data_IF_792157509821
#
_entry.id   IF_792157509821
#
_cell.length_a   1.000
_cell.length_b   1.000
_cell.length_c   1.000
_cell.angle_alpha   90.00
_cell.angle_beta   90.00
_cell.angle_gamma   90.00
#
_symmetry.space_group_name_H-M   'P 1'
#
loop_
_entity.id
_entity.type
_entity.pdbx_description
1 polymer ?
#
# COMPACT_ATOMS: atom_id res chain seq x y z
N UNK A 1 28.33 41.48 28.22
CA UNK A 1 26.52 41.23 28.15
C UNK A 1 27.20 39.92 27.16
N UNK A 2 27.16 39.05 28.04
CA UNK A 2 27.62 38.12 26.28
C UNK A 2 26.37 36.88 25.95
N UNK A 3 25.72 37.24 24.85
CA UNK A 3 24.73 36.56 24.33
C UNK A 3 24.52 34.90 23.70
N UNK A 4 24.74 34.13 24.50
CA UNK A 4 24.44 32.55 24.08
C UNK A 4 23.73 32.32 22.92
N UNK A 5 24.50 32.75 21.46
CA UNK A 5 24.21 32.02 20.61
C UNK A 5 23.50 30.62 20.24
N UNK A 6 22.17 29.77 20.37
CA UNK A 6 22.22 28.91 20.75
C UNK A 6 22.58 27.97 19.27
N UNK A 7 23.53 27.24 18.93
CA UNK A 7 24.09 26.88 17.71
C UNK A 7 23.19 25.73 17.38
N UNK A 8 22.28 26.09 16.57
CA UNK A 8 21.43 24.75 15.69
C UNK A 8 22.47 24.30 14.96
N UNK A 9 22.29 23.04 15.43
CA UNK A 9 23.55 22.45 14.18
C UNK A 9 22.69 22.82 12.87
N UNK A 10 24.05 23.21 12.13
CA UNK A 10 23.73 23.45 10.34
C UNK A 10 23.25 22.15 9.57
N UNK A 11 24.03 21.11 10.40
CA UNK A 11 23.78 19.36 9.90
C UNK A 11 22.37 19.03 10.34
N UNK A 12 21.58 18.69 9.64
CA UNK A 12 19.86 18.01 9.91
C UNK A 12 20.08 16.70 9.44
N UNK A 13 20.70 16.22 7.40
CA UNK A 13 20.45 15.08 7.17
C UNK A 13 21.97 14.46 7.46
N UNK A 14 21.60 13.13 6.95
CA UNK A 14 22.71 12.06 6.37
C UNK A 14 22.36 11.19 5.47
N UNK A 15 23.83 10.41 4.78
CA UNK A 15 22.95 9.82 4.12
C UNK A 15 23.31 8.54 4.49
N UNK A 16 22.44 7.85 3.23
CA UNK A 16 21.99 5.96 3.47
C UNK A 16 23.38 5.13 4.01
N UNK A 17 24.70 5.38 3.03
CA UNK A 17 25.66 4.47 3.76
C UNK A 17 25.76 5.01 5.18
N UNK A 18 25.98 6.53 5.45
CA UNK A 18 26.83 6.81 6.65
C UNK A 18 25.56 6.50 7.69
N UNK A 19 24.34 6.42 7.52
CA UNK A 19 23.12 5.45 8.71
C UNK A 19 23.43 4.24 8.82
N UNK A 20 23.28 3.09 7.51
CA UNK A 20 23.87 2.07 8.09
C UNK A 20 24.91 1.89 8.64
N UNK A 21 26.09 2.59 8.86
CA UNK A 21 27.09 2.52 9.27
C UNK A 21 27.33 2.70 10.98
N UNK A 22 26.57 3.83 10.72
CA UNK A 22 26.40 4.29 12.35
C UNK A 22 25.30 2.83 12.79
N UNK A 23 23.93 2.63 12.31
CA UNK A 23 23.44 1.21 13.33
C UNK A 23 23.81 0.04 13.03
N UNK A 24 25.59 0.28 12.67
CA UNK A 24 26.02 -1.02 12.74
C UNK A 24 25.12 -2.49 12.13
N UNK A 25 23.91 -1.67 10.71
CA UNK A 25 23.39 -3.18 10.20
C UNK A 25 23.56 -3.41 8.92
N UNK A 26 22.73 -3.98 7.76
CA UNK A 26 23.46 -4.56 6.94
C UNK A 26 22.41 -3.38 6.31
N UNK A 27 22.41 -3.16 4.40
CA UNK A 27 21.52 -2.25 3.84
C UNK A 27 19.57 -3.45 3.95
N UNK A 28 19.64 -4.19 3.77
CA UNK A 28 18.17 -5.03 4.13
C UNK A 28 18.36 -5.04 5.47
N UNK A 29 18.44 -5.17 6.23
CA UNK A 29 18.48 -4.60 7.39
C UNK A 29 18.03 -3.29 7.71
N UNK A 30 18.40 -2.06 7.25
CA UNK A 30 18.30 -0.90 7.33
C UNK A 30 16.92 -0.49 6.31
N UNK A 31 16.71 -1.01 5.32
CA UNK A 31 15.90 -1.17 4.42
C UNK A 31 14.04 -1.59 5.26
N UNK A 32 14.54 -2.70 6.15
CA UNK A 32 13.11 -3.36 6.81
C UNK A 32 13.00 -2.48 7.84
N UNK A 33 14.35 -1.96 8.83
CA UNK A 33 13.96 -0.86 9.94
C UNK A 33 13.01 0.46 9.06
N UNK A 34 13.36 0.51 8.46
CA UNK A 34 13.39 2.09 7.60
C UNK A 34 11.53 1.70 7.41
N UNK A 35 11.49 0.58 6.94
CA UNK A 35 9.48 0.41 6.27
C UNK A 35 8.79 0.06 7.64
N UNK A 36 9.49 -0.95 8.45
CA UNK A 36 8.67 -0.78 9.99
C UNK A 36 8.26 0.18 10.56
N UNK A 37 9.31 1.54 10.80
CA UNK A 37 9.06 2.31 11.95
C UNK A 37 8.13 3.97 10.36
N UNK A 38 8.43 3.34 9.60
CA UNK A 38 7.63 4.76 8.23
C UNK A 38 8.87 5.81 8.13
N UNK A 39 10.34 5.43 7.92
CA UNK A 39 10.80 6.28 7.95
C UNK A 39 11.29 6.03 6.25
N UNK A 40 11.51 7.30 5.71
CA UNK A 40 11.60 7.40 3.91
C UNK A 40 12.42 8.54 3.76
N UNK A 41 13.43 8.34 2.95
CA UNK A 41 14.36 9.31 2.58
C UNK A 41 13.67 10.64 1.98
N UNK A 42 14.51 12.04 2.32
CA UNK A 42 14.37 13.50 1.66
C UNK A 42 15.25 14.02 1.21
N UNK A 43 14.63 14.64 -0.39
CA UNK A 43 15.93 15.88 -0.93
C UNK A 43 15.87 16.69 -0.16
N UNK A 44 17.48 16.82 0.84
CA UNK A 44 18.02 17.61 1.39
C UNK A 44 18.53 18.91 1.12
N UNK A 45 18.68 19.68 1.03
CA UNK A 45 20.01 20.91 0.60
C UNK A 45 21.12 20.56 0.95
N UNK A 46 22.26 20.37 0.21
CA UNK A 46 23.23 20.06 0.18
C UNK A 46 24.39 20.74 1.56
N UNK A 47 23.74 22.20 1.88
CA UNK A 47 24.45 22.82 3.14
C UNK A 47 23.82 22.38 4.80
N UNK A 48 22.82 21.71 4.32
CA UNK A 48 22.38 20.90 5.79
C UNK A 48 22.34 19.67 5.37
N UNK A 49 23.11 18.91 5.02
CA UNK A 49 23.74 17.46 4.99
C UNK A 49 24.77 17.09 5.76
N UNK A 50 25.07 16.13 6.38
CA UNK A 50 26.15 15.75 7.12
C UNK A 50 27.50 15.31 6.09
N UNK A 51 27.02 14.53 4.68
CA UNK A 51 27.95 14.23 3.66
C UNK A 51 27.12 14.74 2.39
N UNK A 52 28.27 15.33 1.69
CA UNK A 52 28.15 15.82 0.42
C UNK A 52 28.00 14.81 -0.73
N UNK A 53 26.93 13.65 -0.35
CA UNK A 53 26.55 13.06 -1.82
C UNK A 53 25.02 13.22 -2.12
N UNK A 54 25.50 13.56 -3.68
CA UNK A 54 24.09 14.03 -4.20
C UNK A 54 23.32 12.49 -4.08
N UNK A 55 21.84 13.17 -4.06
CA UNK A 55 20.81 11.96 -3.34
C UNK A 55 19.71 12.12 -2.39
N UNK A 56 19.49 10.87 -2.42
CA UNK A 56 18.55 11.11 -0.93
C UNK A 56 19.00 10.56 0.63
N UNK A 57 18.61 11.48 1.42
CA UNK A 57 18.74 11.96 2.50
C UNK A 57 18.15 11.25 3.67
N UNK A 58 18.40 11.15 4.61
CA UNK A 58 17.70 10.51 6.07
C UNK A 58 17.62 12.16 6.66
N UNK A 59 16.56 12.11 7.92
CA UNK A 59 16.93 13.30 9.28
C UNK A 59 17.24 12.42 10.20
N UNK A 60 18.69 13.06 10.32
CA UNK A 60 19.22 12.46 11.78
C UNK A 60 18.30 12.02 13.10
N UNK A 61 17.49 12.91 13.26
CA UNK A 61 16.54 12.69 14.13
C UNK A 61 15.39 11.49 13.95
N UNK A 62 15.34 10.96 12.51
CA UNK A 62 14.28 9.54 12.22
C UNK A 62 15.73 8.84 12.76
N UNK A 63 16.82 8.80 12.47
CA UNK A 63 17.78 7.84 12.66
C UNK A 63 18.43 7.38 14.10
N UNK A 64 17.80 9.01 14.82
CA UNK A 64 17.97 8.55 16.13
C UNK A 64 17.10 7.80 16.57
N UNK A 65 15.81 8.20 16.14
CA UNK A 65 14.59 7.32 17.05
C UNK A 65 15.08 5.94 16.28
N UNK A 66 15.33 5.45 14.83
CA UNK A 66 15.46 3.69 14.75
C UNK A 66 15.84 3.42 16.03
N UNK A 67 17.66 3.80 16.24
CA UNK A 67 18.60 3.24 16.97
C UNK A 67 17.84 2.65 18.21
N UNK A 68 16.52 4.22 18.74
CA UNK A 68 16.48 3.41 20.43
C UNK A 68 14.63 3.33 20.69
N UNK A 69 14.65 2.46 18.91
CA UNK A 69 13.28 1.70 18.76
C UNK A 69 13.42 0.33 19.62
N UNK A 70 12.21 -0.16 19.73
CA UNK A 70 12.10 -0.97 20.23
C UNK A 70 12.59 -2.58 19.34
N UNK A 71 12.01 -2.03 18.20
CA UNK A 71 12.46 -2.55 17.01
C UNK A 71 13.37 -2.91 16.57
N UNK A 72 14.67 -2.11 16.48
CA UNK A 72 15.99 -2.28 16.37
C UNK A 72 16.84 -2.77 17.16
N UNK A 73 16.36 -3.06 18.38
CA UNK A 73 16.66 -3.83 20.02
C UNK A 73 16.45 -5.65 19.73
N UNK A 74 15.29 -5.28 19.01
CA UNK A 74 14.39 -6.90 18.46
C UNK A 74 14.97 -7.60 17.47
N UNK A 75 15.52 -6.58 16.41
CA UNK A 75 16.46 -6.84 15.37
C UNK A 75 17.81 -7.45 16.06
N UNK A 76 18.54 -6.94 16.85
CA UNK A 76 20.07 -6.99 17.10
C UNK A 76 19.90 -8.23 18.07
N UNK A 77 19.23 -8.31 18.64
CA UNK A 77 18.55 -9.99 19.80
C UNK A 77 18.19 -11.05 18.51
N UNK A 78 17.62 -11.03 17.57
CA UNK A 78 17.20 -11.95 16.39
C UNK A 78 18.65 -12.41 15.93
N UNK A 79 19.62 -11.48 15.47
CA UNK A 79 20.94 -11.13 14.73
C UNK A 79 21.54 -12.27 15.59
N UNK A 80 21.49 -11.90 17.23
CA UNK A 80 22.45 -12.46 17.77
C UNK A 80 22.11 -14.32 17.95
N UNK A 81 21.26 -14.34 18.59
CA UNK A 81 19.83 -15.73 17.81
C UNK A 81 20.39 -16.56 16.85
N UNK A 82 19.63 -15.83 15.69
CA UNK A 82 20.58 -16.61 14.34
C UNK A 82 21.84 -17.07 14.41
N UNK A 83 22.79 -16.01 14.44
CA UNK A 83 24.25 -16.55 14.66
C UNK A 83 24.51 -17.72 15.48
N UNK A 84 24.30 -17.75 16.78
CA UNK A 84 24.10 -18.84 17.76
C UNK A 84 23.44 -20.27 17.10
N UNK A 85 22.36 -19.95 16.31
CA UNK A 85 22.02 -21.13 15.24
C UNK A 85 22.49 -21.69 14.19
N UNK A 86 23.27 -21.07 13.35
CA UNK A 86 24.16 -21.22 12.47
C UNK A 86 25.28 -21.72 12.94
N UNK A 87 25.82 -21.32 14.28
CA UNK A 87 26.85 -21.82 14.77
C UNK A 87 26.64 -23.61 15.32
N UNK A 88 25.37 -23.74 16.04
CA UNK A 88 24.84 -24.99 16.46
C UNK A 88 24.70 -26.02 15.08
N UNK A 89 24.14 -25.80 14.23
CA UNK A 89 24.01 -26.28 12.98
C UNK A 89 25.23 -26.63 12.27
N UNK A 90 26.37 -25.64 11.95
CA UNK A 90 27.77 -26.28 12.03
C UNK A 90 28.33 -27.30 12.60
N UNK A 91 27.88 -27.48 13.80
CA UNK A 91 28.41 -28.62 14.69
C UNK A 91 27.37 -29.52 15.37
N UNK A 92 26.42 -29.91 14.11
CA UNK A 92 25.50 -31.02 13.82
C UNK A 92 24.56 -31.05 14.53
N UNK A 93 24.32 -29.88 15.77
CA UNK A 93 23.32 -29.63 16.91
C UNK A 93 21.63 -29.05 16.44
N UNK A 94 21.49 -30.02 15.68
CA UNK A 94 19.99 -29.74 15.13
C UNK A 94 19.20 -29.24 15.94
N UNK A 95 19.11 -30.57 16.92
CA UNK A 95 17.66 -30.18 17.83
C UNK A 95 17.34 -29.31 19.18
N UNK A 96 18.54 -28.49 19.47
CA UNK A 96 19.08 -27.58 19.95
C UNK A 96 19.01 -25.96 18.78
N UNK A 97 19.41 -25.76 18.17
CA UNK A 97 19.30 -25.09 16.83
C UNK A 97 17.82 -24.78 16.58
N UNK A 98 17.04 -25.85 17.04
CA UNK A 98 15.52 -25.61 16.44
C UNK A 98 14.58 -24.76 18.05
N UNK A 99 15.21 -25.00 18.78
CA UNK A 99 14.64 -24.35 20.02
C UNK A 99 14.96 -23.02 19.97
N UNK A 100 15.58 -22.09 19.58
CA UNK A 100 15.81 -21.20 19.07
C UNK A 100 15.12 -20.34 18.40
N UNK A 101 14.18 -19.73 19.00
CA UNK A 101 13.20 -18.97 18.58
C UNK A 101 13.53 -17.52 17.86
N UNK A 102 13.16 -16.55 16.96
CA UNK A 102 13.19 -15.16 16.78
C UNK A 102 12.40 -15.37 17.55
N UNK A 103 12.33 -13.52 17.87
CA UNK A 103 11.49 -12.77 18.90
C UNK A 103 10.57 -11.91 17.98
N UNK A 104 9.53 -11.69 17.88
CA UNK A 104 8.60 -10.96 17.05
C UNK A 104 8.47 -10.07 17.02
N UNK A 105 8.07 -8.96 15.94
CA UNK A 105 7.85 -7.70 16.44
C UNK A 105 6.45 -7.28 16.94
N UNK A 106 6.50 -5.97 17.80
CA UNK A 106 5.41 -5.92 18.05
C UNK A 106 4.63 -4.82 16.67
N UNK A 107 3.63 -5.74 15.42
CA UNK A 107 3.04 -4.94 14.57
C UNK A 107 1.96 -3.89 15.13
N UNK A 108 1.44 -4.43 16.16
CA UNK A 108 0.37 -3.63 16.59
C UNK A 108 0.49 -2.42 16.71
N UNK A 109 1.73 -2.09 17.97
CA UNK A 109 1.69 -0.79 18.31
C UNK A 109 2.84 0.18 17.68
N UNK A 110 3.66 -0.25 16.44
CA UNK A 110 3.78 -0.04 14.67
C UNK A 110 3.30 0.75 14.13
N UNK A 111 1.79 0.01 13.99
CA UNK A 111 0.69 0.48 13.23
C UNK A 111 -0.13 1.38 14.09
N UNK A 112 -0.21 1.86 15.23
CA UNK A 112 -0.97 2.44 16.23
C UNK A 112 0.69 4.04 15.94
N UNK A 113 1.38 3.85 15.96
CA UNK A 113 2.46 4.99 16.30
C UNK A 113 2.88 5.59 14.91
N UNK A 114 2.48 4.92 13.77
CA UNK A 114 1.95 5.04 12.00
C UNK A 114 1.05 6.21 11.62
N UNK A 115 0.12 5.49 12.67
CA UNK A 115 -1.54 6.51 12.32
C UNK A 115 -1.63 6.81 13.82
N UNK A 116 -1.90 8.24 13.97
CA UNK A 116 -2.22 9.13 15.28
C UNK A 116 -3.68 9.15 15.12
N UNK A 117 -4.27 8.19 14.55
CA UNK A 117 -5.67 8.66 14.67
C UNK A 117 -6.64 7.04 13.90
N UNK A 118 -7.85 7.03 14.00
CA UNK A 118 -8.44 6.27 12.86
C UNK A 118 -9.25 6.95 11.84
N UNK A 119 -8.92 8.17 11.71
CA UNK A 119 -9.47 9.00 10.43
C UNK A 119 -8.29 8.76 9.39
N UNK A 120 -6.60 9.04 9.74
CA UNK A 120 -5.81 8.76 9.23
C UNK A 120 -5.85 7.31 8.67
N UNK A 121 -5.65 6.32 9.78
CA UNK A 121 -5.76 4.84 9.52
C UNK A 121 -6.34 4.62 8.06
N UNK A 122 -8.12 4.99 8.15
CA UNK A 122 -8.86 4.74 6.72
C UNK A 122 -8.43 5.13 5.65
N UNK A 123 -7.87 6.36 5.94
CA UNK A 123 -7.98 7.13 4.72
C UNK A 123 -6.07 6.56 4.08
N UNK A 124 -5.29 5.78 4.78
CA UNK A 124 -4.42 5.07 4.22
C UNK A 124 -4.86 3.69 4.00
N UNK A 125 -5.84 2.95 4.07
CA UNK A 125 -6.27 1.94 3.76
C UNK A 125 -6.67 1.38 2.85
N UNK A 126 -6.65 2.86 1.59
CA UNK A 126 -6.85 2.37 -0.26
C UNK A 126 -5.56 1.87 -0.38
N UNK A 127 -4.34 2.65 -0.02
CA UNK A 127 -2.93 2.29 0.19
C UNK A 127 -2.57 0.60 0.18
N UNK A 128 -3.24 0.10 1.10
CA UNK A 128 -3.02 -0.81 2.28
C UNK A 128 -3.54 -2.36 1.33
N UNK A 129 -4.70 -2.10 0.96
CA UNK A 129 -5.18 -3.00 0.14
C UNK A 129 -4.51 -3.01 -1.21
N UNK A 130 -4.51 -2.13 -2.09
CA UNK A 130 -3.66 -1.96 -3.63
C UNK A 130 -2.72 -2.74 -3.39
N UNK A 131 -1.41 -2.60 -2.19
CA UNK A 131 -0.20 -2.88 -1.95
C UNK A 131 -0.72 -4.32 -1.93
N UNK A 132 -1.66 -5.05 -0.87
CA UNK A 132 -1.85 -6.09 -0.69
C UNK A 132 -2.42 -7.16 -1.76
N UNK A 133 -3.33 -6.60 -2.76
CA UNK A 133 -3.44 -7.33 -4.20
C UNK A 133 -2.14 -7.35 -4.77
N UNK A 134 -1.11 -6.28 -4.78
CA UNK A 134 0.10 -6.43 -5.79
C UNK A 134 0.76 -7.47 -4.93
N UNK A 135 1.18 -7.88 -3.63
CA UNK A 135 1.82 -8.83 -2.79
C UNK A 135 0.93 -10.42 -3.69
N UNK A 136 -0.27 -10.38 -3.47
CA UNK A 136 -0.91 -11.37 -4.07
C UNK A 136 -0.95 -11.49 -5.20
N UNK A 137 -0.65 -11.12 -6.15
CA UNK A 137 -0.41 -10.83 -7.87
C UNK A 137 1.10 -11.03 -7.70
N UNK A 138 2.02 -11.07 -7.22
CA UNK A 138 3.55 -11.15 -7.13
C UNK A 138 3.52 -12.24 -6.46
N UNK A 139 2.84 -12.49 -5.75
CA UNK A 139 3.28 -14.14 -5.36
C UNK A 139 4.27 -13.95 -4.11
N UNK A 140 4.11 -12.89 -3.11
CA UNK A 140 5.39 -12.58 -2.20
C UNK A 140 4.90 -12.83 -1.30
N UNK A 141 4.22 -13.03 -0.97
CA UNK A 141 3.71 -13.31 0.72
C UNK A 141 1.89 -14.03 0.51
N UNK A 142 1.28 -14.53 1.15
CA UNK A 142 0.32 -15.13 1.24
C UNK A 142 -0.68 -14.52 1.88
N UNK A 143 -1.55 -13.55 1.08
CA UNK A 143 -2.52 -12.66 1.68
C UNK A 143 -3.97 -12.40 1.30
N UNK A 144 -4.45 -14.01 0.68
CA UNK A 144 -5.37 -14.57 0.20
C UNK A 144 -6.54 -14.60 1.38
N UNK A 145 -6.07 -14.69 2.00
CA UNK A 145 -7.62 -14.97 3.44
C UNK A 145 -7.73 -13.69 4.03
N UNK A 146 -6.47 -12.69 4.48
CA UNK A 146 -7.00 -11.46 4.58
C UNK A 146 -8.13 -10.73 3.55
N UNK A 147 -7.44 -10.52 1.91
CA UNK A 147 -8.67 -10.31 1.17
C UNK A 147 -10.09 -10.75 1.21
N UNK A 148 -9.84 -12.03 1.52
CA UNK A 148 -10.95 -12.94 0.82
C UNK A 148 -12.23 -12.58 2.64
N UNK A 149 -11.61 -11.87 3.23
CA UNK A 149 -11.93 -11.57 4.59
C UNK A 149 -12.86 -10.11 4.45
N UNK A 150 -11.90 -9.32 4.18
CA UNK A 150 -12.24 -8.36 3.69
C UNK A 150 -13.71 -7.79 2.81
N UNK A 151 -13.19 -8.91 1.57
CA UNK A 151 -14.26 -8.68 0.60
C UNK A 151 -15.26 -9.22 1.28
N UNK A 152 -15.56 -10.70 1.95
CA UNK A 152 -16.64 -11.44 2.58
C UNK A 152 -17.39 -10.18 3.68
N UNK A 153 -16.44 -9.07 4.54
CA UNK A 153 -16.84 -8.29 4.71
C UNK A 153 -17.53 -6.88 4.54
N UNK A 154 -17.52 -6.32 3.28
CA UNK A 154 -17.83 -5.56 2.49
C UNK A 154 -19.28 -6.07 1.74
N UNK A 155 -19.40 -7.58 1.66
CA UNK A 155 -20.14 -7.94 0.95
C UNK A 155 -21.26 -7.85 1.64
N UNK A 156 -21.46 -8.87 3.06
CA UNK A 156 -21.92 -8.93 4.29
C UNK A 156 -22.78 -7.33 4.69
N UNK A 157 -22.08 -6.53 4.62
CA UNK A 157 -22.48 -5.04 5.16
C UNK A 157 -22.43 -4.36 4.23
N UNK A 158 -23.00 -4.51 2.56
CA UNK A 158 -22.83 -3.66 1.38
C UNK A 158 -23.07 -2.54 1.40
N UNK A 159 -21.36 -2.38 1.95
CA UNK A 159 -20.66 -1.19 2.18
C UNK A 159 -20.02 -0.86 0.73
N UNK A 160 -19.75 -1.35 -0.77
CA UNK A 160 -19.57 -0.97 -1.54
C UNK A 160 -20.21 -0.08 -2.21
N UNK A 161 -19.74 1.15 -2.66
CA UNK A 161 -20.27 2.44 -3.49
C UNK A 161 -20.42 2.41 -4.77
N UNK A 162 -18.97 2.27 -4.85
CA UNK A 162 -18.60 2.50 -6.17
C UNK A 162 -17.40 1.63 -7.30
N UNK A 163 -17.25 1.60 -8.50
CA UNK A 163 -16.62 0.81 -9.11
C UNK A 163 -15.89 1.15 -10.43
N UNK A 164 -14.82 1.62 -10.75
CA UNK A 164 -14.48 1.80 -11.95
C UNK A 164 -13.62 0.70 -13.16
N UNK A 165 -13.74 0.54 -14.28
CA UNK A 165 -12.94 0.24 -14.81
C UNK A 165 -11.91 0.94 -15.23
N UNK A 166 -10.41 0.84 -15.29
CA UNK A 166 -9.18 1.75 -16.11
C UNK A 166 -8.64 0.88 -16.91
N UNK A 167 -7.64 1.25 -17.78
CA UNK A 167 -5.89 0.31 -18.24
C UNK A 167 -5.50 0.16 -17.01
N UNK A 168 -5.34 0.55 -16.20
CA UNK A 168 -4.55 0.12 -14.75
C UNK A 168 -5.02 -0.95 -14.31
N UNK A 169 -6.19 -1.40 -14.06
CA UNK A 169 -7.11 -2.09 -13.11
C UNK A 169 -8.63 -1.72 -13.04
N UNK A 170 -9.25 -2.35 -11.76
CA UNK A 170 -10.51 -2.01 -11.37
C UNK A 170 -10.12 -1.59 -9.85
N UNK A 171 -10.84 -0.24 -9.62
CA UNK A 171 -11.16 0.66 -8.47
C UNK A 171 -12.18 0.69 -8.09
N UNK A 172 -12.11 0.39 -6.85
CA UNK A 172 -13.45 0.15 -5.78
C UNK A 172 -13.26 1.02 -5.03
N UNK A 173 -14.66 1.80 -4.37
CA UNK A 173 -14.68 2.43 -3.56
C UNK A 173 -15.64 1.99 -2.74
N UNK A 174 -16.09 2.55 -1.44
CA UNK A 174 -17.07 2.85 -0.20
C UNK A 174 -16.93 3.95 0.50
N UNK A 175 -17.83 4.63 1.19
CA UNK A 175 -17.58 5.69 2.21
C UNK A 175 -17.92 5.40 3.11
N UNK A 176 -17.00 5.58 4.22
CA UNK A 176 -16.42 5.43 5.74
C UNK A 176 -16.69 7.26 6.33
N UNK A 177 -18.12 7.41 6.72
CA UNK A 177 -18.09 8.62 7.06
C UNK A 177 -18.34 9.99 5.85
N UNK A 178 -17.15 10.68 6.24
CA UNK A 178 -16.98 11.64 4.99
C UNK A 178 -15.30 11.34 4.19
N UNK A 179 -15.12 10.11 4.53
CA UNK A 179 -13.84 9.60 3.83
C UNK A 179 -14.50 8.88 2.82
N UNK A 180 -13.51 8.49 1.36
CA UNK A 180 -13.75 7.65 0.61
C UNK A 180 -12.56 6.95 0.74
N UNK A 181 -12.28 5.67 0.60
CA UNK A 181 -11.31 4.50 0.69
C UNK A 181 -11.50 3.91 -0.50
N UNK A 182 -10.97 4.36 -1.55
CA UNK A 182 -10.37 4.18 -2.81
C UNK A 182 -9.49 2.98 -2.48
N UNK A 183 -9.42 1.91 -3.71
CA UNK A 183 -8.00 0.32 -4.03
C UNK A 183 -8.51 0.54 -5.26
N UNK A 184 -7.55 0.06 -5.92
CA UNK A 184 -7.59 -0.27 -7.02
C UNK A 184 -6.71 -1.81 -6.72
N UNK A 185 -7.25 -2.97 -7.66
CA UNK A 185 -6.90 -3.95 -8.02
C UNK A 185 -6.22 -4.12 -9.70
N UNK A 186 -5.36 -4.96 -9.58
CA UNK A 186 -4.76 -4.61 -10.66
C UNK A 186 -5.14 -5.61 -11.61
N UNK A 187 -5.34 -5.93 -12.85
CA UNK A 187 -5.60 -6.82 -14.02
C UNK A 187 -4.37 -7.94 -13.89
N UNK A 188 -4.78 -9.11 -12.92
CA UNK A 188 -4.02 -10.57 -14.21
C UNK A 188 -3.34 -10.34 -15.01
N UNK A 189 -2.01 -10.41 -15.43
CA UNK A 189 -0.97 -10.81 -15.99
C UNK A 189 -0.94 -9.09 -17.04
N UNK A 190 -1.11 -7.98 -16.29
CA UNK A 190 -0.46 -6.81 -16.11
C UNK A 190 1.03 -6.62 -15.88
N UNK A 191 1.96 -6.30 -17.10
CA UNK A 191 3.35 -6.23 -17.49
C UNK A 191 4.00 -5.60 -16.02
N UNK A 192 4.83 -6.71 -14.92
CA UNK A 192 5.13 -6.72 -14.34
C UNK A 192 6.33 -5.87 -13.89
N UNK A 193 6.90 -4.95 -15.28
CA UNK A 193 8.18 -3.95 -15.50
C UNK A 193 7.60 -2.68 -15.15
N UNK A 194 6.28 -2.63 -15.52
CA UNK A 194 5.82 -1.43 -15.13
C UNK A 194 5.67 -0.76 -14.01
N UNK A 195 5.62 -1.77 -13.13
CA UNK A 195 5.61 -1.63 -11.79
C UNK A 195 6.46 -1.80 -10.72
N UNK A 196 7.25 -2.42 -10.60
CA UNK A 196 8.19 -3.18 -9.97
C UNK A 196 9.73 -3.34 -10.90
N UNK A 197 10.98 -3.13 -9.42
CA UNK A 197 12.36 -3.12 -9.54
C UNK A 197 12.79 -3.80 -8.98
N UNK A 198 13.70 -4.77 -9.02
CA UNK A 198 14.21 -5.93 -8.40
C UNK A 198 15.51 -5.08 -7.44
N UNK A 199 16.16 -4.96 -6.40
CA UNK A 199 17.29 -4.49 -6.27
C UNK A 199 18.65 -5.32 -6.76
N UNK A 200 19.45 -4.84 -7.21
CA UNK A 200 20.71 -6.42 -6.71
C UNK A 200 21.80 -5.71 -6.83
N UNK A 201 22.02 -6.79 -5.41
CA UNK A 201 23.30 -6.42 -4.16
C UNK A 201 24.47 -6.84 -4.98
N UNK A 202 25.51 -5.86 -4.32
CA UNK A 202 27.17 -6.08 -4.32
C UNK A 202 27.10 -6.05 -2.78
N UNK A 203 28.20 -7.50 -2.44
CA UNK A 203 28.67 -7.36 -1.22
C UNK A 203 29.39 -6.75 -0.54
N UNK A 204 29.81 -5.51 -0.32
CA UNK A 204 30.21 -4.78 0.47
C UNK A 204 31.20 -5.51 1.83
N UNK A 205 32.18 -5.24 1.68
CA UNK A 205 33.17 -5.73 3.30
C UNK A 205 32.63 -4.59 4.62
N UNK A 206 32.19 -5.05 5.46
CA UNK A 206 31.94 -4.80 6.68
C UNK A 206 33.40 -4.65 7.24
N UNK A 207 33.46 -3.40 7.44
CA UNK A 207 34.37 -2.48 8.88
C UNK A 207 33.47 -1.95 9.91
N UNK A 208 34.05 -3.06 11.44
CA UNK A 208 33.85 -2.41 12.34
C UNK A 208 34.41 -1.35 12.80
N UNK A 209 33.45 -0.49 12.42
CA UNK A 209 33.66 1.22 13.67
C UNK A 209 33.08 1.18 14.98
N UNK A 210 33.44 1.43 15.98
CA UNK A 210 33.18 1.53 16.99
C UNK A 210 33.19 3.01 17.24
N UNK A 211 31.69 3.84 16.85
CA UNK A 211 31.56 5.09 17.15
C UNK A 211 30.92 5.79 18.27
N UNK A 212 30.57 6.58 19.27
CA UNK A 212 30.19 6.93 20.10
C UNK A 212 28.67 7.69 19.32
N UNK A 213 27.47 7.51 19.63
CA UNK A 213 26.90 8.54 19.39
C UNK A 213 26.55 9.69 19.39
N UNK A 214 26.78 10.41 20.17
CA UNK A 214 27.03 11.36 20.81
C UNK A 214 28.19 12.14 20.28
N UNK A 215 28.49 12.39 18.96
CA UNK A 215 29.38 12.95 18.13
C UNK A 215 29.27 13.64 16.79
N UNK A 216 27.67 13.72 17.18
CA UNK A 216 27.53 14.64 15.98
C UNK A 216 27.80 15.95 15.95
N UNK A 217 28.73 16.43 17.35
CA UNK A 217 28.78 18.37 17.74
C UNK A 217 30.34 18.28 17.25
N UNK A 218 31.34 16.75 17.35
CA UNK A 218 33.01 17.36 16.77
C UNK A 218 33.27 16.86 15.62
N UNK A 219 33.60 17.08 14.53
CA UNK A 219 33.70 17.28 13.26
C UNK A 219 35.81 16.97 13.50
N UNK A 220 36.32 15.78 13.21
CA UNK A 220 37.21 15.87 12.47
C UNK A 220 37.05 15.60 10.78
N UNK A 221 37.29 16.80 10.39
CA UNK A 221 37.54 16.44 8.59
C UNK A 221 38.34 15.34 8.41
N UNK A 222 37.94 13.91 8.26
CA UNK A 222 38.57 13.53 7.19
C UNK A 222 38.04 12.95 5.73
N UNK A 223 38.52 13.22 5.27
CA UNK A 223 38.20 13.34 3.40
C UNK A 223 38.09 11.77 3.22
N UNK A 224 36.87 11.48 3.15
CA UNK A 224 36.69 10.13 2.38
C UNK A 224 36.08 9.98 1.06
N UNK A 225 37.36 9.96 0.21
CA UNK A 225 37.00 9.21 -1.78
C UNK A 225 35.59 8.83 -1.83
N UNK A 226 35.45 9.85 -2.57
CA UNK A 226 34.01 9.53 -3.15
C UNK A 226 33.79 8.70 -4.26
N UNK A 227 33.47 7.66 -3.87
CA UNK A 227 33.05 6.33 -4.95
C UNK A 227 31.48 6.52 -5.70
N UNK A 228 31.58 7.02 -6.94
CA UNK A 228 30.56 7.36 -7.93
C UNK A 228 30.08 5.73 -7.65
N UNK A 229 28.74 6.18 -7.18
CA UNK A 229 27.55 4.87 -7.24
C UNK A 229 26.23 5.10 -8.13
N UNK A 230 26.24 5.25 -8.96
CA UNK A 230 25.27 5.23 -9.84
C UNK A 230 24.26 3.86 -9.99
N UNK A 231 23.43 3.82 -8.72
CA UNK A 231 22.57 2.94 -8.82
C UNK A 231 21.46 3.97 -8.48
N UNK A 232 20.54 4.19 -9.63
CA UNK A 232 19.22 5.05 -9.52
C UNK A 232 18.06 4.44 -10.09
N UNK A 233 17.09 3.64 -9.00
CA UNK A 233 16.12 3.03 -9.44
C UNK A 233 14.87 3.62 -9.81
N UNK A 234 14.43 3.95 -11.36
CA UNK A 234 13.44 5.15 -11.40
C UNK A 234 12.49 4.84 -10.76
N UNK A 235 12.05 5.79 -10.35
CA UNK A 235 11.34 6.78 -8.76
C UNK A 235 9.79 6.48 -9.37
N UNK A 236 9.43 5.64 -10.33
CA UNK A 236 8.10 5.32 -10.59
C UNK A 236 7.92 3.23 -9.97
N UNK A 237 8.94 3.17 -10.02
CA UNK A 237 8.58 1.53 -9.52
C UNK A 237 8.62 1.33 -8.28
N UNK A 238 7.84 0.31 -7.31
CA UNK A 238 7.84 -0.23 -6.71
C UNK A 238 9.29 -1.53 -6.17
N UNK A 239 9.88 -0.61 -4.91
CA UNK A 239 10.91 -1.98 -4.85
C UNK A 239 10.17 -3.21 -4.32
N UNK A 240 10.33 -4.43 -4.68
CA UNK A 240 10.06 -6.03 -4.22
C UNK A 240 10.39 -5.84 -2.99
N UNK A 241 11.46 -5.92 -2.16
CA UNK A 241 12.09 -5.98 -1.13
C UNK A 241 11.03 -4.77 0.11
N UNK A 242 10.80 -3.68 -0.07
CA UNK A 242 10.43 -2.87 0.57
C UNK A 242 9.17 -3.87 0.95
N UNK A 243 8.53 -3.64 0.13
CA UNK A 243 6.63 -4.50 -0.12
C UNK A 243 6.73 -6.43 0.40
N UNK A 244 7.99 -6.47 0.57
CA UNK A 244 8.02 -7.52 1.08
C UNK A 244 7.77 -7.68 3.14
N UNK A 245 8.88 -6.66 2.97
CA UNK A 245 8.90 -6.07 4.25
C UNK A 245 7.90 -5.45 5.13
N UNK A 246 6.94 -4.66 4.14
CA UNK A 246 5.99 -4.18 4.73
C UNK A 246 4.50 -5.12 4.62
N UNK A 247 4.54 -6.45 3.94
CA UNK A 247 3.34 -7.22 4.32
C UNK A 247 2.79 -7.06 5.71
N UNK A 248 3.81 -7.76 6.61
CA UNK A 248 2.95 -8.12 7.94
C UNK A 248 2.04 -7.03 8.85
N UNK A 249 2.81 -5.67 8.24
CA UNK A 249 2.22 -4.24 8.71
C UNK A 249 0.94 -3.91 8.01
N UNK A 250 0.62 -4.26 6.61
CA UNK A 250 -0.36 -3.94 5.70
C UNK A 250 -1.73 -4.95 6.71
N UNK A 251 -1.02 -6.61 6.56
CA UNK A 251 -2.01 -7.42 7.60
C UNK A 251 -2.56 -7.07 8.37
N UNK A 252 -2.12 -6.57 9.36
CA UNK A 252 -2.44 -5.94 10.34
C UNK A 252 -2.86 -4.45 10.69
N UNK A 253 -2.70 -3.96 9.62
CA UNK A 253 -3.49 -2.26 9.22
C UNK A 253 -5.05 -2.82 9.18
N UNK A 254 -4.99 -4.14 8.20
CA UNK A 254 -6.32 -4.39 7.43
C UNK A 254 -7.00 -4.76 8.62
N UNK A 255 -6.97 -6.03 9.27
CA UNK A 255 -7.54 -6.52 10.69
C UNK A 255 -7.47 -5.03 11.61
N UNK A 256 -6.67 -4.40 11.91
CA UNK A 256 -7.55 -3.38 13.33
C UNK A 256 -8.72 -2.65 12.38
N UNK A 257 -8.65 -2.29 10.75
CA UNK A 257 -9.34 -1.36 10.62
C UNK A 257 -10.88 -2.01 10.18
N UNK A 258 -10.46 -3.33 9.65
CA UNK A 258 -11.90 -4.42 9.75
C UNK A 258 -12.28 -4.89 11.16
N UNK A 259 -11.73 -4.81 12.45
CA UNK A 259 -12.29 -4.61 13.16
C UNK A 259 -13.17 -3.82 14.02
N UNK A 260 -12.55 -2.55 13.25
CA UNK A 260 -13.19 -0.98 14.11
C UNK A 260 -14.14 -1.02 12.96
N UNK A 261 -14.50 -1.02 11.44
CA UNK A 261 -15.68 -0.80 10.70
C UNK A 261 -16.61 -1.96 11.19
N UNK A 262 -16.39 -2.97 12.01
CA UNK A 262 -17.04 -4.21 12.57
C UNK A 262 -17.78 -3.40 13.84
N UNK A 263 -17.36 -2.46 14.39
CA UNK A 263 -17.96 -1.86 15.27
C UNK A 263 -19.04 -0.55 15.21
N UNK A 264 -18.51 -0.58 14.10
CA UNK A 264 -18.85 1.38 13.27
C UNK A 264 -20.53 0.90 12.16
N UNK A 265 -20.50 -0.41 12.26
CA UNK A 265 -20.99 -0.87 11.14
C UNK A 265 -21.78 -1.91 11.31
N UNK A 266 -22.54 -2.19 12.42
CA UNK A 266 -23.45 -3.44 13.18
C UNK A 266 -23.95 -4.35 12.17
N UNK A 267 -24.04 -5.79 12.24
CA UNK A 267 -24.97 -6.13 11.05
C UNK A 267 -26.39 -6.01 11.61
N UNK A 268 -26.83 -5.28 10.69
CA UNK A 268 -28.12 -4.14 10.84
C UNK A 268 -29.17 -5.49 10.19
N UNK A 269 -29.87 -6.26 11.17
CA UNK A 269 -31.34 -7.06 10.26
C UNK A 269 -31.97 -5.90 9.96
N UNK A 270 -32.48 -5.61 8.74
CA UNK A 270 -32.72 -4.38 8.45
C UNK A 270 -32.70 -3.37 6.94
N UNK A 271 -31.48 -4.09 6.51
CA UNK A 271 -31.01 -3.16 5.29
C UNK A 271 -31.82 -3.27 4.42
N UNK A 272 -31.80 -2.30 3.38
CA UNK A 272 -32.67 -2.16 1.81
C UNK A 272 -32.28 -3.71 1.09
N UNK A 273 -32.97 -4.08 0.30
CA UNK A 273 -32.87 -5.33 -0.33
C UNK A 273 -31.89 -4.76 -1.62
N UNK A 274 -30.55 -5.24 -2.06
CA UNK A 274 -29.59 -5.01 -3.00
C UNK A 274 -30.63 -4.89 -4.54
N UNK A 275 -29.91 -4.52 -5.54
CA UNK A 275 -30.73 -3.84 -6.65
C UNK A 275 -30.67 -5.14 -7.17
N UNK A 276 -29.71 -6.21 -7.14
CA UNK A 276 -30.09 -7.62 -8.01
C UNK A 276 -30.19 -8.43 -7.24
N UNK A 277 -31.29 -8.44 -6.20
CA UNK A 277 -32.05 -9.68 -5.36
C UNK A 277 -32.94 -10.16 -6.56
N UNK A 278 -32.64 -11.60 -6.09
CA UNK A 278 -33.49 -12.35 -7.16
C UNK A 278 -32.49 -12.86 -8.07
N UNK A 279 -31.21 -11.97 -9.10
CA UNK A 279 -31.16 -11.90 -10.06
C UNK A 279 -29.90 -12.77 -9.92
N UNK A 280 -29.54 -13.66 -10.41
CA UNK A 280 -28.72 -14.78 -11.06
C UNK A 280 -27.88 -14.55 -12.65
N UNK A 281 -26.57 -14.37 -12.10
CA UNK A 281 -25.55 -14.41 -13.32
C UNK A 281 -24.25 -15.62 -13.36
N UNK A 282 -24.43 -15.47 -14.62
CA UNK A 282 -23.07 -16.45 -14.87
C UNK A 282 -21.73 -15.87 -15.91
N UNK A 283 -21.05 -15.67 -15.17
CA UNK A 283 -19.70 -14.67 -15.49
C UNK A 283 -18.88 -15.68 -16.27
N UNK A 284 -18.78 -15.41 -17.61
CA UNK A 284 -17.78 -16.20 -18.68
C UNK A 284 -16.27 -15.59 -18.87
N UNK A 285 -16.39 -13.94 -18.48
CA UNK A 285 -15.15 -13.63 -18.08
C UNK A 285 -13.67 -14.14 -17.37
N UNK A 286 -13.16 -14.78 -17.64
CA UNK A 286 -12.04 -15.28 -17.05
C UNK A 286 -11.01 -14.40 -15.76
N UNK A 287 -10.54 -13.62 -16.71
CA UNK A 287 -9.53 -12.35 -16.02
C UNK A 287 -10.58 -11.64 -15.08
N UNK A 288 -11.44 -11.39 -15.18
CA UNK A 288 -11.78 -10.74 -14.04
C UNK A 288 -13.33 -10.75 -13.17
N UNK A 289 -13.25 -12.40 -13.37
CA UNK A 289 -14.28 -12.83 -12.84
C UNK A 289 -14.56 -12.79 -11.09
N UNK A 290 -13.21 -13.05 -10.19
CA UNK A 290 -13.54 -12.66 -9.30
C UNK A 290 -14.17 -11.24 -8.69
N UNK A 291 -13.52 -10.13 -9.69
CA UNK A 291 -13.98 -8.49 -9.58
C UNK A 291 -15.57 -8.42 -9.54
N UNK A 292 -16.04 -9.11 -10.71
CA UNK A 292 -17.71 -8.70 -11.17
C UNK A 292 -18.49 -9.82 -10.35
N UNK A 293 -17.87 -10.96 -10.16
CA UNK A 293 -18.42 -11.60 -8.93
C UNK A 293 -18.60 -10.80 -7.24
N UNK A 294 -17.78 -10.22 -7.20
CA UNK A 294 -17.69 -9.32 -5.77
C UNK A 294 -18.17 -8.22 -5.86
N UNK A 295 -18.90 -7.53 -7.41
CA UNK A 295 -20.03 -6.40 -7.22
C UNK A 295 -21.10 -7.37 -6.92
N UNK A 296 -21.72 -8.25 -7.52
CA UNK A 296 -22.57 -8.79 -8.02
C UNK A 296 -23.09 -9.17 -6.38
N UNK A 297 -22.26 -9.97 -5.85
CA UNK A 297 -22.27 -10.54 -4.70
C UNK A 297 -22.61 -9.12 -3.52
N UNK A 298 -22.01 -7.86 -3.39
CA UNK A 298 -22.55 -6.71 -3.14
C UNK A 298 -23.96 -6.27 -3.28
N UNK A 299 -24.52 -6.35 -4.24
CA UNK A 299 -25.65 -5.61 -4.48
C UNK A 299 -27.04 -7.11 -4.33
N UNK A 300 -26.55 -8.11 -3.57
CA UNK A 300 -27.37 -9.08 -3.32
C UNK A 300 -27.54 -9.91 -4.84
N UNK A 301 -27.05 -9.91 -5.59
CA UNK A 301 -26.92 -11.16 -6.39
C UNK A 301 -26.41 -12.41 -6.62
N UNK A 302 -27.21 -13.44 -7.11
CA UNK A 302 -26.54 -14.78 -7.09
C UNK A 302 -25.39 -15.22 -8.69
N UNK A 303 -24.41 -15.46 -7.73
CA UNK A 303 -23.29 -15.92 -9.03
C UNK A 303 -23.75 -17.69 -9.30
N UNK A 304 -24.46 -17.90 -10.44
CA UNK A 304 -24.84 -19.36 -10.50
C UNK A 304 -23.98 -19.76 -11.91
N UNK A 305 -23.74 -21.14 -11.80
CA UNK A 305 -23.36 -21.76 -12.75
C UNK A 305 -24.11 -22.17 -14.57
N UNK A 306 -22.97 -22.51 -15.49
CA UNK A 306 -23.85 -22.11 -16.85
C UNK A 306 -25.03 -22.54 -16.86
N UNK A 307 -26.34 -22.44 -17.24
CA UNK A 307 -27.48 -22.89 -17.54
C UNK A 307 -28.58 -23.04 -16.50
N UNK A 308 -28.06 -22.15 -15.36
CA UNK A 308 -29.04 -21.96 -14.00
C UNK A 308 -29.42 -20.14 -14.25
N UNK A 309 -28.54 -19.36 -14.58
CA UNK A 309 -28.27 -18.23 -15.00
C UNK A 309 -29.32 -17.44 -15.85
N UNK A 310 -29.87 -16.59 -15.70
CA UNK A 310 -30.46 -16.44 -16.83
C UNK A 310 -29.62 -14.60 -17.82
N UNK A 311 -28.29 -14.37 -17.01
CA UNK A 311 -27.62 -12.91 -17.58
C UNK A 311 -26.55 -13.82 -17.67
N UNK A 312 -26.05 -13.46 -18.77
CA UNK A 312 -24.47 -14.25 -18.88
C UNK A 312 -23.84 -13.13 -18.85
N UNK A 313 -22.82 -12.58 -18.12
CA UNK A 313 -21.79 -11.63 -18.30
C UNK A 313 -20.69 -11.92 -19.42
N UNK A 314 -20.24 -11.80 -20.56
CA UNK A 314 -19.67 -12.29 -21.51
C UNK A 314 -18.83 -11.06 -22.72
N UNK A 315 -17.57 -11.06 -22.87
CA UNK A 315 -17.49 -9.95 -24.07
C UNK A 315 -17.35 -10.11 -25.23
N UNK A 316 -17.58 -11.83 -25.68
CA UNK A 316 -17.79 -12.47 -26.72
C UNK A 316 -18.50 -13.36 -27.13
N UNK A 317 -19.37 -13.54 -27.95
CA UNK A 317 -20.58 -14.89 -28.06
C UNK A 317 -20.26 -15.05 -29.50
N UNK A 318 -20.17 -16.60 -29.02
CA UNK A 318 -20.20 -17.87 -30.23
C UNK A 318 -21.51 -18.42 -30.94
N UNK A 319 -22.43 -18.57 -29.78
CA UNK A 319 -23.81 -19.36 -29.78
C UNK A 319 -24.59 -18.26 -28.93
N UNK A 320 -25.99 -17.47 -29.47
CA UNK A 320 -26.82 -17.37 -28.85
C UNK A 320 -27.82 -18.06 -28.67
N UNK A 321 -28.56 -18.31 -27.15
CA UNK A 321 -29.33 -18.69 -26.79
C UNK A 321 -30.22 -17.91 -26.71
N UNK A 322 -31.76 -17.89 -27.19
CA UNK A 322 -32.59 -16.81 -26.90
C UNK A 322 -33.37 -17.11 -25.51
N UNK A 323 -33.08 -17.72 -24.79
CA UNK A 323 -33.57 -17.87 -23.16
C UNK A 323 -32.67 -17.14 -22.22
N UNK A 324 -31.30 -16.48 -22.66
CA UNK A 324 -30.62 -15.76 -22.12
C UNK A 324 -29.92 -14.50 -22.57
N UNK A 325 -29.62 -14.15 -21.36
CA UNK A 325 -29.47 -12.17 -21.40
C UNK A 325 -27.67 -12.27 -21.81
N UNK A 326 -27.18 -11.76 -22.70
CA UNK A 326 -25.62 -11.75 -22.85
C UNK A 326 -24.97 -10.15 -22.81
N UNK A 327 -24.62 -10.17 -21.54
CA UNK A 327 -24.52 -8.62 -21.08
C UNK A 327 -22.65 -8.16 -20.87
N UNK A 328 -22.10 -6.93 -21.30
CA UNK A 328 -20.83 -6.77 -21.37
C UNK A 328 -20.60 -7.04 -19.83
N UNK A 329 -19.44 -6.69 -19.76
CA UNK A 329 -19.19 -6.64 -17.90
C UNK A 329 -19.77 -5.06 -17.78
N UNK A 330 -19.47 -3.68 -17.79
CA UNK A 330 -19.43 -2.66 -17.70
C UNK A 330 -20.80 -2.36 -17.40
N UNK A 331 -21.60 -3.53 -17.47
CA UNK A 331 -23.29 -2.93 -16.95
C UNK A 331 -22.93 -3.11 -15.67
N UNK A 332 -22.52 -4.50 -14.78
CA UNK A 332 -22.86 -4.68 -13.77
C UNK A 332 -21.70 -3.11 -12.94
N UNK A 333 -20.96 -3.06 -13.31
CA UNK A 333 -20.20 -1.62 -12.50
C UNK A 333 -20.67 -0.45 -12.53
N UNK A 334 -21.47 -0.28 -13.63
CA UNK A 334 -22.87 0.69 -14.16
C UNK A 334 -23.97 0.71 -13.14
N UNK A 335 -24.08 -0.33 -12.69
CA UNK A 335 -25.25 -0.60 -12.15
C UNK A 335 -25.57 -0.49 -10.83
N UNK A 336 -23.83 -0.50 -10.25
CA UNK A 336 -23.75 -0.30 -9.11
C UNK A 336 -23.74 0.76 -8.45
N UNK A 337 -22.89 1.51 -9.84
CA UNK A 337 -22.37 3.23 -9.67
C UNK A 337 -23.73 3.76 -9.48
N UNK A 338 -24.64 3.58 -10.11
CA UNK A 338 -25.99 4.63 -10.39
C UNK A 338 -26.90 3.78 -8.98
N UNK A 339 -27.07 3.07 -8.54
CA UNK A 339 -27.64 2.21 -7.49
C UNK A 339 -28.87 1.82 -8.27
N UNK A 340 -29.26 1.17 -9.69
CA UNK A 340 -30.15 1.12 -10.11
C UNK A 340 -30.25 -0.42 -11.09
N UNK A 341 -30.99 -0.73 -11.89
CA UNK A 341 -30.53 -1.53 -12.73
C UNK A 341 -31.09 -0.60 -14.02
N UNK A 342 -30.04 -0.85 -14.89
CA UNK A 342 -29.84 0.05 -16.12
C UNK A 342 -30.53 -0.79 -17.26
N UNK A 343 -31.33 -0.24 -18.25
CA UNK A 343 -31.18 -0.87 -19.71
C UNK A 343 -30.66 -1.97 -20.18
N UNK A 344 -30.88 -3.04 -20.72
CA UNK A 344 -30.01 -3.90 -20.62
C UNK A 344 -29.59 -3.52 -22.34
N UNK A 345 -30.50 -3.22 -22.90
CA UNK A 345 -30.10 -3.08 -24.29
C UNK A 345 -29.29 -2.09 -24.91
N UNK A 346 -28.82 -1.81 -24.13
CA UNK A 346 -27.18 -0.55 -23.98
C UNK A 346 -26.44 -1.42 -23.72
N UNK A 347 -25.80 -2.71 -23.30
CA UNK A 347 -25.33 -3.28 -22.94
C UNK A 347 -25.01 -5.14 -23.35
N UNK A 348 -25.75 -4.65 -24.36
CA UNK A 348 -25.39 -6.30 -25.17
C UNK A 348 -24.18 -6.12 -25.82
N UNK A 349 -23.57 -7.80 -25.90
CA UNK A 349 -22.59 -7.79 -26.71
C UNK A 349 -22.46 -7.60 -28.08
N UNK A 350 -21.87 -7.06 -28.35
CA UNK A 350 -21.55 -6.42 -29.52
C UNK A 350 -22.22 -4.71 -30.37
N UNK A 351 -23.00 -4.34 -29.25
CA UNK A 351 -23.19 -2.80 -29.12
C UNK A 351 -21.92 -1.81 -28.59
N UNK A 352 -22.40 -0.58 -29.22
CA UNK A 352 -21.14 0.05 -28.41
C UNK A 352 -21.66 0.77 -27.18
N UNK A 353 -20.80 0.67 -25.85
CA UNK A 353 -20.90 0.91 -24.28
C UNK A 353 -21.14 2.44 -24.42
N UNK A 354 -22.02 3.31 -23.54
CA UNK A 354 -22.13 4.16 -22.84
C UNK A 354 -20.96 4.53 -22.18
N UNK A 355 -20.56 6.20 -22.17
CA UNK A 355 -19.35 6.70 -21.86
C UNK A 355 -19.40 6.05 -20.17
N UNK A 356 -18.07 5.03 -20.19
CA UNK A 356 -17.92 5.10 -18.81
C UNK A 356 -17.16 5.92 -17.75
N UNK A 357 -17.54 7.27 -17.31
CA UNK A 357 -17.19 7.78 -15.92
C UNK A 357 -17.17 7.70 -15.11
N UNK A 358 -15.98 8.05 -14.50
CA UNK A 358 -14.95 7.54 -13.29
C UNK A 358 -16.21 8.17 -11.85
N UNK A 359 -16.96 7.97 -11.19
CA UNK A 359 -17.61 8.07 -10.24
C UNK A 359 -16.68 8.65 -8.79
N UNK A 360 -15.67 8.97 -8.85
CA UNK A 360 -14.41 9.42 -7.67
C UNK A 360 -14.53 10.82 -8.15
N UNK A 361 -14.62 11.74 -7.32
CA UNK A 361 -14.36 13.09 -7.23
C UNK A 361 -13.34 13.47 -7.78
N UNK A 362 -13.57 14.20 -8.76
CA UNK A 362 -11.35 14.85 -9.24
C UNK A 362 -11.21 15.32 -7.76
N UNK A 363 -9.63 15.45 -7.67
CA UNK A 363 -9.10 15.82 -6.38
C UNK A 363 -9.14 17.27 -6.05
N UNK A 364 -9.62 18.02 -7.23
CA UNK A 364 -10.29 19.44 -7.64
C UNK A 364 -11.50 19.94 -6.79
N UNK A 365 -12.22 18.66 -7.45
CA UNK A 365 -13.73 18.63 -6.47
C UNK A 365 -13.85 18.79 -4.77
N UNK A 366 -13.06 18.03 -4.39
CA UNK A 366 -12.57 17.71 -2.81
C UNK A 366 -11.68 18.44 -2.14
N UNK A 367 -11.09 19.72 -2.80
CA UNK A 367 -11.11 20.69 -1.97
C UNK A 367 -12.19 21.74 -1.39
N UNK A 368 -11.80 21.95 -0.14
CA UNK A 368 -13.14 23.19 0.16
C UNK A 368 -12.92 24.22 -0.19
N UNK A 369 -13.96 24.98 -1.15
CA UNK A 369 -13.45 26.42 -2.18
C UNK A 369 -13.63 27.33 -0.92
N UNK A 370 -13.60 27.01 0.51
CA UNK A 370 -13.81 28.22 1.83
C UNK A 370 -12.39 28.04 1.82
N UNK A 371 -11.82 26.82 2.43
CA UNK A 371 -10.43 26.39 2.68
C UNK A 371 -9.53 27.11 1.54
N UNK A 372 -9.81 26.99 0.15
CA UNK A 372 -8.61 27.87 -0.87
C UNK A 372 -8.88 29.26 -0.65
N UNK A 373 -9.64 30.05 -0.15
CA UNK A 373 -10.31 31.56 -0.27
C UNK A 373 -9.52 31.90 1.35
N UNK A 374 -9.25 30.82 1.95
CA UNK A 374 -8.79 31.42 3.38
C UNK A 374 -6.98 31.24 2.91
N UNK A 375 -6.17 30.36 2.32
CA UNK A 375 -4.80 30.78 1.63
C UNK A 375 -4.24 31.68 0.92
N UNK A 376 -3.35 32.02 1.34
CA UNK A 376 -2.46 33.19 0.37
C UNK A 376 -2.25 32.69 -1.21
N UNK A 377 -2.66 33.41 -2.33
CA UNK A 377 -2.80 33.56 -3.36
C UNK A 377 -1.80 32.57 -3.95
N UNK A 378 -0.37 33.22 -3.61
CA UNK A 378 0.70 31.95 -4.05
C UNK A 378 0.47 30.23 -3.93
N UNK A 379 -0.13 30.32 -2.72
CA UNK A 379 -0.13 28.40 -1.89
C UNK A 379 -1.24 28.21 -3.00
N UNK A 380 -2.50 28.73 -2.91
CA UNK A 380 -3.82 28.88 -4.05
C UNK A 380 -3.40 28.34 -5.27
N UNK A 381 -2.53 29.08 -5.79
CA UNK A 381 -2.10 28.80 -7.31
C UNK A 381 -1.09 27.77 -7.28
N UNK A 382 0.11 27.60 -6.05
CA UNK A 382 0.53 26.11 -6.48
C UNK A 382 0.06 25.01 -6.02
N UNK A 383 -1.25 25.00 -5.15
CA UNK A 383 -2.13 23.89 -5.06
C UNK A 383 -2.84 23.32 -6.48
N UNK A 384 -3.62 24.42 -7.55
CA UNK A 384 -3.61 24.33 -8.18
C UNK A 384 -3.45 23.92 -9.24
N UNK A 385 -2.22 24.23 -9.69
CA UNK A 385 -0.62 24.02 -9.95
C UNK A 385 -0.64 22.44 -10.08
N UNK A 386 -0.34 22.09 -9.53
CA UNK A 386 -0.03 20.48 -8.86
C UNK A 386 -1.38 19.33 -8.67
N UNK A 387 -2.29 19.83 -8.83
CA UNK A 387 -3.78 19.17 -9.34
C UNK A 387 -4.04 19.09 -10.37
N UNK A 388 -3.56 19.87 -11.09
CA UNK A 388 -4.10 20.01 -12.62
C UNK A 388 -2.79 19.24 -13.05
N UNK A 389 -1.60 19.52 -12.40
CA UNK A 389 -0.69 18.15 -13.17
C UNK A 389 -0.42 16.70 -12.91
N UNK A 390 -1.49 16.58 -12.01
CA UNK A 390 -1.96 15.18 -11.69
C UNK A 390 -2.99 14.84 -12.57
N UNK A 391 -3.49 14.79 -13.31
CA UNK A 391 -4.34 15.21 -14.44
C UNK A 391 -3.45 14.72 -16.17
#
# INVERSE_FOLDING_TARGET
>A
MGGYKHFRPAVKYVSRKTAVQKLNVSEKQFDKLSVMLGIYPVVADSKNCYDKVDGWYYRIEDVKTMFYSETYGILNRNLKKEAKRQKMLKFQQIERASKVIDEEFDLIDLVKQKYGSLGQSVDDLGNTLKNLYIIDLLSIDYVKEELESFRKFIIERKLLSKAFMSKKGIYFGFNVEKIIVCWMVPYPGANLADFVEEKVDSPDAKTVCNFDFLDFGSLSEEESEAAEITHTNSPDKLDISLLKYASPLLKIHLKLCVHKFGILYPKENGKKAGIFKNMRFFIDVKSISEQIAFVILSLDGEVASYGQAKFIITETVDAIDPENIYLQPQYVFDCLNQSKILPYDLYFVGKELPPHISPFPNAIDTIDSRALKLLSNKKKYSILDRVEALH
#
